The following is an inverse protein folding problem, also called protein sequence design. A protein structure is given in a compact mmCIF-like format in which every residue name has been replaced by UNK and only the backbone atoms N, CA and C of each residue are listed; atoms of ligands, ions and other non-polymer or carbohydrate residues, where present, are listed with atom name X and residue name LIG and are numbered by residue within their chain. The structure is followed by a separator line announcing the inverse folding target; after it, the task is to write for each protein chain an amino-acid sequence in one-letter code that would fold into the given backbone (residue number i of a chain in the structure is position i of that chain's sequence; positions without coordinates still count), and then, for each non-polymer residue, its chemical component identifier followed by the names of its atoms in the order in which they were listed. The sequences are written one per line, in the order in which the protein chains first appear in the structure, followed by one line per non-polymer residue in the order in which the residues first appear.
data_IF_108551113232
#
_entry.id   IF_108551113232
#
_cell.length_a   1.000
_cell.length_b   1.000
_cell.length_c   1.000
_cell.angle_alpha   90.00
_cell.angle_beta   90.00
_cell.angle_gamma   90.00
#
_symmetry.space_group_name_H-M   'P 1'
#
loop_
_entity.id
_entity.type
_entity.pdbx_description
1 polymer ?
#
# COMPACT_ATOMS: atom_id res chain seq x y z
N UNK A 1 -20.38 25.89 20.34
CA UNK A 1 -20.10 25.17 18.95
C UNK A 1 -19.19 24.26 19.49
N UNK A 2 -19.21 22.70 20.11
CA UNK A 2 -18.44 22.58 20.29
C UNK A 2 -16.69 21.79 19.41
N UNK A 3 -15.74 22.00 19.33
CA UNK A 3 -14.66 21.82 18.72
C UNK A 3 -14.77 20.77 18.67
N UNK A 4 -15.42 19.67 18.47
CA UNK A 4 -14.59 18.17 18.70
C UNK A 4 -12.73 17.85 18.07
N UNK A 5 -12.26 18.07 19.13
CA UNK A 5 -10.46 17.82 18.58
C UNK A 5 -10.54 16.95 17.40
N UNK A 6 -10.09 17.78 16.16
CA UNK A 6 -9.62 16.53 15.25
C UNK A 6 -8.46 16.11 15.47
N UNK A 7 -8.98 14.72 15.75
CA UNK A 7 -8.44 13.33 15.65
C UNK A 7 -6.76 13.73 14.66
N UNK A 8 -5.56 13.69 15.36
CA UNK A 8 -4.47 13.57 14.88
C UNK A 8 -4.08 12.98 13.50
N UNK A 9 -3.60 13.81 12.24
CA UNK A 9 -3.92 12.93 11.31
C UNK A 9 -2.69 11.35 11.03
N UNK A 10 -1.71 12.22 11.79
CA UNK A 10 -0.72 10.66 11.72
C UNK A 10 -1.59 9.45 12.82
N UNK A 11 -2.23 9.55 13.42
CA UNK A 11 -3.25 8.75 14.47
C UNK A 11 -3.96 7.73 13.57
N UNK A 12 -4.90 8.70 13.01
CA UNK A 12 -5.65 8.51 11.71
C UNK A 12 -5.08 7.39 11.07
N UNK A 13 -4.21 7.51 10.02
CA UNK A 13 -3.71 7.20 9.15
C UNK A 13 -2.52 5.41 10.28
N UNK A 14 -2.30 5.66 11.25
CA UNK A 14 -1.86 4.42 11.79
C UNK A 14 -2.61 3.38 11.72
N UNK A 15 -3.92 4.38 12.33
CA UNK A 15 -4.97 3.32 13.16
C UNK A 15 -5.22 2.26 11.25
N UNK A 16 -5.58 3.19 10.31
CA UNK A 16 -6.47 2.95 9.34
C UNK A 16 -5.75 2.00 8.53
N UNK A 17 -4.09 2.35 8.26
CA UNK A 17 -2.97 0.97 8.29
C UNK A 17 -3.15 -0.18 8.54
N UNK A 18 -3.15 -0.11 10.25
CA UNK A 18 -3.03 -1.46 11.06
C UNK A 18 -4.22 -2.10 10.34
N UNK A 19 -5.14 -1.56 10.52
CA UNK A 19 -6.57 -2.38 9.87
C UNK A 19 -6.53 -3.21 8.84
N UNK A 20 -6.23 -2.24 7.78
CA UNK A 20 -6.21 -2.68 6.20
C UNK A 20 -4.94 -3.70 6.01
N UNK A 21 -3.73 -3.54 7.02
CA UNK A 21 -3.19 -4.90 6.41
C UNK A 21 -3.62 -6.24 7.46
N UNK A 22 -4.19 -6.00 8.61
CA UNK A 22 -5.26 -7.01 9.36
C UNK A 22 -6.13 -7.82 8.18
N UNK A 23 -6.61 -6.74 7.68
CA UNK A 23 -7.62 -6.93 6.52
C UNK A 23 -6.99 -7.70 5.52
N UNK A 24 -6.11 -7.18 4.86
CA UNK A 24 -5.38 -8.14 3.90
C UNK A 24 -4.79 -9.42 3.76
N UNK A 25 -4.37 -9.39 5.34
CA UNK A 25 -3.65 -10.43 5.81
C UNK A 25 -4.62 -11.91 5.73
N UNK A 26 -6.01 -11.24 6.36
CA UNK A 26 -7.14 -12.06 6.68
C UNK A 26 -7.54 -12.52 5.24
N UNK A 27 -7.18 -11.75 4.19
CA UNK A 27 -7.97 -12.57 2.74
C UNK A 27 -6.80 -13.21 2.20
N UNK A 28 -5.54 -12.95 2.70
CA UNK A 28 -3.93 -13.62 1.89
C UNK A 28 -4.64 -15.43 1.48
N UNK A 29 -4.86 -15.92 2.59
CA UNK A 29 -6.10 -17.42 2.31
C UNK A 29 -7.18 -17.76 0.79
N UNK A 30 -7.47 -16.59 0.55
CA UNK A 30 -8.31 -16.44 -0.54
C UNK A 30 -7.60 -15.97 -1.67
N UNK A 31 -6.61 -15.58 -1.63
CA UNK A 31 -6.06 -14.31 -2.72
C UNK A 31 -5.45 -16.01 -3.85
N UNK A 32 -5.34 -15.27 -5.53
CA UNK A 32 -5.32 -16.25 -6.17
C UNK A 32 -3.31 -16.76 -6.07
N UNK A 33 -3.27 -18.19 -6.58
CA UNK A 33 -1.68 -17.96 -6.05
C UNK A 33 -0.82 -17.79 -7.35
N UNK A 34 -0.27 -16.74 -7.42
CA UNK A 34 0.38 -15.77 -7.91
C UNK A 34 1.70 -16.15 -8.40
N UNK A 35 2.17 -17.04 -7.32
CA UNK A 35 3.61 -18.06 -7.67
C UNK A 35 3.98 -18.11 -9.29
N UNK A 36 2.94 -19.35 -10.12
CA UNK A 36 3.07 -19.44 -11.22
C UNK A 36 3.23 -18.15 -12.34
N UNK A 37 2.46 -17.09 -12.18
CA UNK A 37 3.12 -15.99 -12.52
C UNK A 37 4.36 -15.07 -12.48
N UNK A 38 5.25 -15.41 -11.01
CA UNK A 38 6.25 -14.95 -10.95
C UNK A 38 7.27 -15.66 -11.59
N UNK A 39 7.04 -17.01 -11.37
CA UNK A 39 7.91 -18.12 -11.48
C UNK A 39 7.80 -18.27 -13.43
N UNK A 40 6.78 -17.48 -14.10
CA UNK A 40 7.36 -17.02 -15.90
C UNK A 40 8.01 -15.88 -16.08
N UNK A 41 7.47 -14.55 -15.09
CA UNK A 41 8.57 -13.44 -14.95
C UNK A 41 9.65 -13.98 -14.90
N UNK A 42 10.23 -14.93 -13.71
CA UNK A 42 11.39 -15.09 -13.45
C UNK A 42 11.85 -16.33 -14.09
N UNK A 43 12.31 -16.51 -15.66
CA UNK A 43 12.90 -17.43 -16.16
C UNK A 43 14.39 -17.59 -14.96
N UNK A 44 14.17 -19.17 -14.78
CA UNK A 44 15.46 -19.56 -13.85
C UNK A 44 16.70 -18.39 -14.42
N UNK A 45 16.97 -17.47 -13.97
CA UNK A 45 18.07 -16.45 -13.83
C UNK A 45 18.39 -16.75 -13.07
N UNK A 46 19.66 -17.44 -12.49
CA UNK A 46 20.43 -17.71 -11.05
C UNK A 46 21.05 -16.43 -10.75
N UNK A 47 20.06 -15.28 -10.34
CA UNK A 47 20.47 -14.53 -9.58
C UNK A 47 19.24 -15.58 -8.06
N UNK A 48 20.25 -16.56 -7.76
CA UNK A 48 20.49 -16.36 -5.87
C UNK A 48 20.50 -14.78 -6.44
N UNK A 49 20.37 -14.70 -5.69
CA UNK A 49 20.28 -12.21 -4.48
C UNK A 49 21.07 -13.53 -3.60
N UNK A 50 22.31 -13.16 -4.27
CA UNK A 50 23.48 -13.47 -3.30
C UNK A 50 23.61 -12.13 -2.39
N UNK A 51 23.04 -12.53 -1.54
CA UNK A 51 22.91 -11.85 -0.03
C UNK A 51 24.73 -10.85 0.20
N UNK A 52 25.30 -11.56 0.05
CA UNK A 52 26.62 -11.20 -0.29
C UNK A 52 27.93 -10.13 -1.08
N UNK A 53 27.04 -9.78 -1.70
CA UNK A 53 27.40 -9.00 -2.87
C UNK A 53 26.51 -7.59 -3.14
N UNK A 54 25.82 -6.78 -1.79
CA UNK A 54 26.10 -5.43 -2.08
C UNK A 54 27.29 -5.09 -1.56
N UNK A 55 28.56 -4.75 -2.35
CA UNK A 55 29.10 -4.01 -1.90
C UNK A 55 28.82 -2.56 -1.96
N UNK A 56 28.43 -1.77 -1.11
CA UNK A 56 28.17 -0.35 -1.73
C UNK A 56 29.15 0.42 -2.92
N UNK A 57 29.78 -0.12 -3.72
CA UNK A 57 30.50 0.70 -4.51
C UNK A 57 30.16 0.04 -6.04
N UNK A 58 28.87 -1.16 -5.77
CA UNK A 58 29.74 -1.82 -7.55
C UNK A 58 28.05 -2.08 -8.28
N UNK A 59 26.76 -1.11 -7.20
CA UNK A 59 25.59 -1.27 -8.38
C UNK A 59 25.30 0.02 -8.66
N UNK A 60 26.21 0.42 -9.65
CA UNK A 60 25.75 1.33 -10.41
C UNK A 60 25.28 1.37 -11.88
N UNK A 61 25.20 -0.86 -12.25
CA UNK A 61 24.49 -0.53 -13.63
C UNK A 61 22.75 -0.86 -13.66
N UNK A 62 22.66 -1.01 -12.47
CA UNK A 62 20.75 -0.86 -12.44
C UNK A 62 20.36 0.51 -12.87
N UNK A 63 19.53 1.39 -13.96
CA UNK A 63 19.04 1.96 -13.79
C UNK A 63 18.14 2.62 -12.93
N UNK A 64 18.89 3.26 -11.71
CA UNK A 64 17.86 3.92 -10.92
C UNK A 64 16.84 5.20 -10.93
N UNK A 65 15.21 4.88 -11.05
CA UNK A 65 14.64 5.22 -11.46
C UNK A 65 15.43 6.52 -10.18
N UNK A 66 14.85 8.28 -10.58
CA UNK A 66 14.78 8.92 -9.33
C UNK A 66 13.74 8.35 -8.34
N UNK A 67 14.27 8.66 -7.13
CA UNK A 67 13.39 8.23 -6.03
C UNK A 67 11.94 9.44 -6.15
N UNK A 68 11.02 8.95 -5.84
CA UNK A 68 9.48 9.79 -6.18
C UNK A 68 9.74 10.36 -4.79
N UNK A 69 8.69 11.56 -5.35
CA UNK A 69 8.52 12.60 -3.93
C UNK A 69 6.81 13.03 -4.36
N UNK A 70 6.69 12.92 -3.36
CA UNK A 70 4.86 13.16 -2.94
C UNK A 70 4.71 14.02 -1.72
N UNK A 71 3.89 14.97 -2.58
CA UNK A 71 3.05 16.12 -1.65
C UNK A 71 2.09 15.55 -0.80
N UNK A 72 1.64 15.25 0.95
CA UNK A 72 0.67 15.48 1.31
C UNK A 72 -0.21 16.52 1.87
N UNK A 73 -1.72 16.35 1.16
CA UNK A 73 -2.29 17.76 1.55
C UNK A 73 -3.26 17.22 2.57
N UNK A 74 -3.41 17.47 3.16
CA UNK A 74 -3.79 16.78 5.23
C UNK A 74 -5.53 16.95 5.01
N UNK A 75 -6.04 17.56 4.24
CA UNK A 75 -7.21 17.90 4.49
C UNK A 75 -7.82 16.96 3.64
N UNK A 76 -7.47 16.42 2.42
CA UNK A 76 -7.89 15.32 1.45
C UNK A 76 -6.84 13.98 2.07
N UNK A 77 -5.80 14.20 2.44
CA UNK A 77 -5.69 13.01 3.21
C UNK A 77 -6.19 12.39 4.17
N UNK A 78 -7.31 13.22 4.87
CA UNK A 78 -8.19 12.86 5.93
C UNK A 78 -9.51 12.51 5.51
N UNK A 79 -9.69 12.84 4.69
CA UNK A 79 -10.83 12.60 3.63
C UNK A 79 -10.75 11.24 3.19
N UNK A 80 -9.58 10.84 2.55
CA UNK A 80 -9.16 9.36 2.01
C UNK A 80 -8.99 8.18 3.19
N UNK A 81 -8.71 8.53 4.43
CA UNK A 81 -8.37 7.89 5.32
C UNK A 81 -10.03 7.23 5.78
N UNK A 82 -10.88 8.04 5.99
CA UNK A 82 -11.94 8.45 6.46
C UNK A 82 -13.00 7.45 5.19
N UNK A 83 -12.64 7.45 4.13
CA UNK A 83 -13.35 6.76 2.98
C UNK A 83 -12.78 5.20 3.04
N UNK A 84 -11.42 5.27 3.49
CA UNK A 84 -10.41 3.80 3.67
C UNK A 84 -11.30 3.15 4.69
N UNK A 85 -11.60 3.81 5.78
CA UNK A 85 -11.89 2.80 7.15
C UNK A 85 -13.07 2.62 6.47
N UNK A 86 -14.07 3.11 6.25
CA UNK A 86 -15.59 2.76 6.01
C UNK A 86 -15.64 2.02 4.85
N UNK A 87 -14.54 1.74 4.08
CA UNK A 87 -14.30 0.42 2.65
C UNK A 87 -14.06 -0.90 3.78
N UNK A 88 -13.62 -0.54 4.64
CA UNK A 88 -13.26 -1.88 5.08
C UNK A 88 -13.85 -1.97 6.45
N UNK A 89 -15.15 -1.11 6.81
CA UNK A 89 -16.45 -1.63 7.46
C UNK A 89 -17.27 -2.43 6.21
N UNK A 90 -17.21 -2.13 5.37
CA UNK A 90 -17.47 -2.91 4.39
C UNK A 90 -17.47 -4.54 3.78
N UNK A 91 -16.54 -4.96 4.27
CA UNK A 91 -15.72 -6.11 3.59
C UNK A 91 -16.45 -7.35 4.37
N UNK A 92 -17.41 -7.38 5.01
CA UNK A 92 -17.98 -8.46 5.32
C UNK A 92 -19.18 -9.34 4.42
N UNK A 93 -19.16 -9.24 3.29
CA UNK A 93 -20.51 -9.58 2.52
C UNK A 93 -19.62 -10.01 0.89
N UNK A 94 -19.04 -11.31 0.72
CA UNK A 94 -18.97 -12.06 -0.38
C UNK A 94 -18.35 -11.16 -1.15
N UNK A 95 -18.28 -11.58 -2.67
CA UNK A 95 -17.00 -10.93 -3.88
C UNK A 95 -16.37 -9.31 -3.93
N UNK A 96 -17.44 -8.87 -3.16
CA UNK A 96 -17.54 -7.41 -2.63
C UNK A 96 -16.50 -7.18 -1.90
N UNK A 97 -15.99 -8.03 -1.71
CA UNK A 97 -14.89 -8.17 -0.62
C UNK A 97 -13.47 -7.34 -1.51
N UNK A 98 -13.42 -7.74 -2.29
CA UNK A 98 -11.53 -8.06 -3.07
C UNK A 98 -11.81 -6.48 -3.45
N UNK A 99 -12.80 -5.97 -4.10
CA UNK A 99 -13.08 -4.82 -5.33
C UNK A 99 -12.93 -3.79 -3.80
N UNK A 100 -13.47 -3.77 -2.45
CA UNK A 100 -13.49 -2.26 -1.13
C UNK A 100 -11.68 -2.80 -0.96
N UNK A 101 -11.57 -3.82 -0.84
CA UNK A 101 -9.92 -3.56 -0.71
C UNK A 101 -9.01 -3.46 -1.37
N UNK A 102 -8.90 -3.20 -2.37
CA UNK A 102 -8.31 -2.78 -3.76
C UNK A 102 -8.45 -1.25 -3.80
N UNK A 103 -9.80 -0.93 -3.65
CA UNK A 103 -9.88 0.85 -3.73
C UNK A 103 -9.44 1.25 -2.12
N UNK A 104 -9.77 0.83 -1.64
CA UNK A 104 -8.77 1.18 -0.14
C UNK A 104 -7.26 1.20 -0.24
N UNK A 105 -6.38 0.23 -0.77
CA UNK A 105 -5.18 0.63 -1.43
C UNK A 105 -5.03 1.39 -1.73
N UNK A 106 -6.02 2.09 -2.93
CA UNK A 106 -5.70 3.12 -3.77
C UNK A 106 -5.76 4.23 -2.95
N UNK A 107 -6.74 4.36 -2.04
CA UNK A 107 -7.24 5.70 -1.04
C UNK A 107 -5.51 5.29 -0.33
N UNK A 108 -5.29 4.68 0.22
CA UNK A 108 -4.32 4.93 1.17
C UNK A 108 -3.00 5.20 0.94
N UNK A 109 -2.45 4.56 -0.77
CA UNK A 109 -1.53 4.87 -1.43
C UNK A 109 -1.63 6.51 -1.67
N UNK A 110 -2.49 6.76 -2.79
CA UNK A 110 -2.36 8.10 -3.49
C UNK A 110 -3.42 9.05 -3.40
N UNK A 111 -4.24 8.50 -1.78
CA UNK A 111 -5.55 9.77 -1.54
C UNK A 111 -5.05 10.93 -0.60
N UNK A 112 -5.53 11.79 -1.40
CA UNK A 112 -4.80 13.14 -0.63
C UNK A 112 -3.35 13.62 -0.79
N UNK A 113 -2.53 12.42 -1.91
CA UNK A 113 -1.20 12.97 -2.49
C UNK A 113 -1.08 13.40 -3.71
N UNK A 114 -0.07 13.79 -4.05
CA UNK A 114 0.33 14.23 -5.49
C UNK A 114 1.58 13.71 -6.00
N UNK A 115 2.14 13.10 -7.19
CA UNK A 115 3.43 13.34 -7.18
C UNK A 115 3.76 14.55 -7.81
N UNK A 116 5.18 15.45 -7.01
CA UNK A 116 6.07 16.06 -7.89
C UNK A 116 6.22 15.95 -9.21
N UNK A 117 6.13 16.46 -10.13
CA UNK A 117 6.18 16.41 -11.70
C UNK A 117 7.89 16.30 -11.65
#
# INVERSE_FOLDING_TARGET
MTEAAVEDLDVIEARVYRRYAETVAASIPGMPDFSNWLDTLSPPTKYTVDTALVCPGTVTEVPQFPPERWITYPARRRVSLMLADEMLNRINDGNTAHDWLTMAGILLTFGGRSREA
#
